data_IF_189879788301
#
_entry.id   IF_189879788301
#
_cell.length_a   1.000
_cell.length_b   1.000
_cell.length_c   1.000
_cell.angle_alpha   90.00
_cell.angle_beta   90.00
_cell.angle_gamma   90.00
#
_symmetry.space_group_name_H-M   'P 1'
#
loop_
_entity.id
_entity.type
_entity.pdbx_description
1 polymer ?
#
# COMPACT_ATOMS: atom_id res chain seq x y z
N UNK A 1 3.62 64.85 61.78
CA UNK A 1 2.58 64.36 62.15
C UNK A 1 1.54 63.47 60.68
N UNK A 2 1.40 62.70 60.74
CA UNK A 2 0.19 62.13 59.75
C UNK A 2 0.60 62.24 58.57
N UNK A 3 -0.03 60.96 57.63
CA UNK A 3 -0.15 59.56 58.02
C UNK A 3 0.24 59.25 56.08
N UNK A 4 0.75 57.90 55.93
CA UNK A 4 0.64 57.65 54.90
C UNK A 4 0.77 56.21 55.03
N UNK A 5 -0.90 55.79 53.91
CA UNK A 5 -1.50 54.37 54.07
C UNK A 5 -1.20 53.53 52.77
N UNK A 6 -0.97 52.22 53.47
CA UNK A 6 -0.71 51.02 53.24
C UNK A 6 -1.37 50.85 51.64
N UNK A 7 -1.40 50.17 50.65
CA UNK A 7 -1.93 50.07 49.55
C UNK A 7 -1.83 48.55 49.07
N UNK A 8 -2.99 47.66 49.69
CA UNK A 8 -2.63 46.43 49.85
C UNK A 8 -3.30 46.21 47.98
N UNK A 9 -3.00 45.49 47.52
CA UNK A 9 -2.75 44.80 46.04
C UNK A 9 -3.36 43.42 46.63
N UNK A 10 -4.88 43.17 46.25
CA UNK A 10 -5.27 41.79 45.56
C UNK A 10 -5.33 41.66 44.31
N UNK A 11 -4.01 40.14 44.96
CA UNK A 11 -4.14 39.18 43.27
C UNK A 11 -5.69 38.01 43.19
N UNK A 12 -6.12 39.00 42.35
CA UNK A 12 -7.21 37.83 42.24
C UNK A 12 -6.80 36.92 41.25
N UNK A 13 -6.70 35.50 41.83
CA UNK A 13 -6.73 34.56 41.21
C UNK A 13 -7.71 34.23 40.47
N UNK A 14 -8.01 34.51 39.20
CA UNK A 14 -9.46 33.59 38.46
C UNK A 14 -8.84 32.83 38.02
N UNK A 15 -8.97 31.49 38.52
CA UNK A 15 -9.21 29.91 38.44
C UNK A 15 -10.19 29.43 36.92
N UNK A 16 -9.35 29.42 35.82
CA UNK A 16 -9.78 29.34 34.24
C UNK A 16 -10.09 27.67 34.42
N UNK A 17 -11.47 27.36 34.66
CA UNK A 17 -11.89 25.94 34.01
C UNK A 17 -11.94 25.54 32.76
N UNK A 18 -10.90 24.45 32.38
CA UNK A 18 -10.49 24.00 31.14
C UNK A 18 -11.73 22.98 31.07
N UNK A 19 -12.47 23.21 29.79
CA UNK A 19 -13.34 22.15 29.61
C UNK A 19 -12.16 21.41 28.47
N UNK A 20 -11.56 20.02 28.67
CA UNK A 20 -11.39 19.75 27.54
C UNK A 20 -12.52 18.63 27.40
N UNK A 21 -12.66 18.68 26.21
CA UNK A 21 -13.89 18.05 25.10
C UNK A 21 -13.14 17.18 24.50
N UNK A 22 -13.41 15.77 25.46
CA UNK A 22 -12.64 14.57 24.50
C UNK A 22 -13.62 14.31 23.86
N UNK A 23 -13.08 14.75 22.34
CA UNK A 23 -14.03 14.47 20.77
C UNK A 23 -14.63 12.89 21.20
N UNK A 24 -15.32 12.18 21.26
CA UNK A 24 -15.86 11.17 21.29
C UNK A 24 -15.72 10.30 19.54
N UNK A 25 -15.04 9.20 19.66
CA UNK A 25 -15.20 8.73 18.23
C UNK A 25 -16.39 8.70 17.36
N UNK A 26 -16.95 8.47 16.13
CA UNK A 26 -18.14 8.91 15.78
C UNK A 26 -18.45 7.01 15.55
N UNK A 27 -19.79 6.74 15.25
CA UNK A 27 -19.88 5.18 15.46
C UNK A 27 -19.69 4.38 14.47
N UNK A 28 -19.46 5.23 12.91
CA UNK A 28 -18.60 4.93 11.69
C UNK A 28 -17.29 4.33 12.06
N UNK A 29 -16.52 5.90 12.70
CA UNK A 29 -15.36 5.45 13.26
C UNK A 29 -14.95 4.30 13.92
N UNK A 30 -15.74 4.10 14.91
CA UNK A 30 -15.45 2.98 15.78
C UNK A 30 -15.64 1.57 15.53
N UNK A 31 -16.58 1.77 14.23
CA UNK A 31 -17.00 0.42 13.62
C UNK A 31 -16.24 0.03 12.29
N UNK A 32 -15.06 1.10 12.42
CA UNK A 32 -13.99 0.41 10.95
C UNK A 32 -12.73 0.18 11.80
N UNK A 33 -12.65 0.94 13.31
CA UNK A 33 -11.67 0.10 14.43
C UNK A 33 -12.12 -1.42 14.43
N UNK A 34 -13.58 -1.78 15.01
CA UNK A 34 -13.60 -3.08 15.69
C UNK A 34 -13.76 -3.79 13.67
N UNK A 35 -14.25 -3.75 13.15
CA UNK A 35 -13.14 -4.13 11.25
C UNK A 35 -12.09 -4.58 11.39
N UNK A 36 -11.10 -3.64 11.83
CA UNK A 36 -9.54 -3.43 11.80
C UNK A 36 -9.04 -4.95 13.06
N UNK A 37 -9.57 -4.52 13.76
CA UNK A 37 -9.27 -5.51 14.82
C UNK A 37 -9.72 -6.69 15.04
N UNK A 38 -11.02 -6.95 14.40
CA UNK A 38 -11.50 -8.44 14.36
C UNK A 38 -10.30 -8.69 12.85
N UNK A 39 -10.63 -7.81 11.93
CA UNK A 39 -9.14 -8.80 10.91
C UNK A 39 -7.69 -8.79 11.16
N UNK A 40 -7.40 -8.05 12.40
CA UNK A 40 -5.91 -8.56 12.62
C UNK A 40 -5.75 -10.02 13.90
N UNK A 41 -6.65 -10.74 13.80
CA UNK A 41 -6.88 -12.40 14.35
C UNK A 41 -7.07 -12.72 13.64
N UNK A 42 -6.57 -14.32 14.03
CA UNK A 42 -7.39 -15.63 13.08
C UNK A 42 -8.90 -15.77 13.64
N UNK A 43 -9.74 -15.32 12.55
CA UNK A 43 -11.19 -15.81 12.69
C UNK A 43 -11.76 -17.16 12.29
N UNK A 44 -12.74 -17.90 12.79
CA UNK A 44 -13.21 -18.40 12.53
C UNK A 44 -14.81 -18.05 11.57
N UNK A 45 -14.75 -18.31 10.29
CA UNK A 45 -15.98 -17.63 9.50
C UNK A 45 -16.26 -18.46 8.49
N UNK A 46 -17.97 -18.94 8.38
CA UNK A 46 -18.51 -19.79 7.18
C UNK A 46 -17.54 -21.39 7.77
N UNK A 47 -17.22 -22.02 8.92
CA UNK A 47 -16.27 -22.79 8.95
C UNK A 47 -15.05 -23.10 8.42
N UNK A 48 -14.34 -21.98 8.04
CA UNK A 48 -12.74 -21.69 7.29
C UNK A 48 -12.18 -20.77 8.12
N UNK A 49 -10.79 -20.97 8.35
CA UNK A 49 -9.80 -19.99 9.24
C UNK A 49 -9.48 -19.37 8.28
N UNK A 50 -9.28 -17.76 8.66
CA UNK A 50 -9.14 -16.42 8.29
C UNK A 50 -7.37 -16.26 8.18
N UNK A 51 -6.52 -16.04 7.54
CA UNK A 51 -5.60 -15.61 8.19
C UNK A 51 -5.80 -14.17 8.66
N UNK A 52 -4.66 -13.62 9.60
CA UNK A 52 -4.52 -12.61 10.00
C UNK A 52 -4.44 -11.41 8.33
N UNK A 53 -5.09 -10.59 8.48
CA UNK A 53 -5.17 -9.25 7.43
C UNK A 53 -4.51 -7.92 8.45
N UNK A 54 -3.84 -6.86 7.40
CA UNK A 54 -3.83 -5.53 7.72
C UNK A 54 -4.70 -5.14 7.80
N UNK A 55 -5.36 -3.58 8.45
CA UNK A 55 -6.31 -2.75 8.54
C UNK A 55 -6.51 -2.44 7.29
N UNK A 56 -8.06 -2.33 7.09
CA UNK A 56 -8.74 -1.25 5.56
C UNK A 56 -8.25 -0.09 6.10
N UNK A 57 -7.98 0.73 4.95
CA UNK A 57 -7.67 2.46 4.86
C UNK A 57 -9.39 2.71 5.24
N UNK A 58 -9.39 3.77 5.79
CA UNK A 58 -10.48 4.35 5.30
C UNK A 58 -10.57 5.37 3.93
N UNK A 59 -11.38 4.76 3.10
CA UNK A 59 -11.33 6.21 2.14
C UNK A 59 -12.81 6.80 2.13
N UNK A 60 -12.78 8.54 1.97
CA UNK A 60 -14.04 9.44 2.17
C UNK A 60 -14.95 9.23 0.64
N UNK A 61 -14.28 8.67 -0.37
CA UNK A 61 -15.11 8.38 -1.69
C UNK A 61 -15.87 7.08 -1.69
N UNK A 62 -15.76 6.41 -0.80
CA UNK A 62 -16.36 5.09 -0.33
C UNK A 62 -17.58 5.60 0.84
N UNK A 63 -17.62 6.43 1.27
CA UNK A 63 -18.80 7.12 2.38
C UNK A 63 -19.88 7.34 1.68
N UNK A 64 -20.52 5.77 1.10
CA UNK A 64 -22.00 6.17 0.07
C UNK A 64 -23.19 6.64 1.27
N UNK A 65 -24.34 7.31 0.80
CA UNK A 65 -25.82 7.30 1.24
C UNK A 65 -25.68 5.63 2.20
N UNK A 66 -26.16 5.80 3.31
CA UNK A 66 -26.69 4.66 3.92
C UNK A 66 -28.36 4.32 3.49
N UNK A 67 -28.89 5.15 2.92
CA UNK A 67 -30.14 4.33 2.53
C UNK A 67 -30.07 3.75 1.30
N UNK A 68 -29.57 4.70 0.54
CA UNK A 68 -29.10 4.28 -0.93
C UNK A 68 -28.64 3.40 -1.76
N UNK A 69 -29.86 2.31 -2.28
CA UNK A 69 -29.50 1.31 -2.81
C UNK A 69 -29.29 1.17 -3.97
N UNK A 70 -28.90 2.28 -4.54
CA UNK A 70 -28.50 2.34 -5.95
C UNK A 70 -27.52 1.35 -6.84
N UNK A 71 -27.01 1.59 -8.08
CA UNK A 71 -25.98 1.15 -8.32
C UNK A 71 -25.01 1.34 -7.27
N UNK A 72 -24.00 0.34 -7.40
CA UNK A 72 -22.65 0.50 -6.69
C UNK A 72 -21.55 1.02 -7.87
N UNK A 73 -21.59 0.64 -8.95
CA UNK A 73 -20.41 0.66 -9.85
C UNK A 73 -21.05 2.04 -10.38
N UNK A 74 -22.25 2.78 -10.31
CA UNK A 74 -22.51 4.05 -10.88
C UNK A 74 -21.73 5.13 -9.40
N UNK A 75 -22.07 4.71 -8.55
CA UNK A 75 -21.94 5.16 -7.44
C UNK A 75 -20.38 5.61 -6.94
N UNK A 76 -19.48 4.55 -7.30
CA UNK A 76 -18.05 4.93 -7.67
C UNK A 76 -17.25 5.85 -8.30
N UNK A 77 -17.70 5.11 -9.59
CA UNK A 77 -17.40 6.16 -10.86
C UNK A 77 -17.68 7.96 -10.68
N UNK A 78 -18.76 8.08 -10.05
CA UNK A 78 -18.89 9.18 -9.20
C UNK A 78 -18.11 9.90 -8.44
N UNK A 79 -18.60 8.70 -7.38
CA UNK A 79 -17.29 9.44 -6.49
C UNK A 79 -16.01 9.63 -6.91
N UNK A 80 -15.00 9.15 -8.40
CA UNK A 80 -14.16 9.36 -8.53
C UNK A 80 -13.34 8.14 -8.21
N UNK A 81 -14.01 6.75 -7.02
CA UNK A 81 -12.99 5.69 -6.75
C UNK A 81 -12.55 4.89 -7.84
N UNK A 82 -11.38 4.87 -8.21
CA UNK A 82 -10.75 3.55 -9.44
C UNK A 82 -10.86 2.04 -8.61
N UNK A 83 -12.16 1.75 -8.45
CA UNK A 83 -12.00 0.24 -7.90
C UNK A 83 -11.88 -0.83 -9.12
N UNK A 84 -11.27 -1.70 -8.60
CA UNK A 84 -10.80 -3.29 -9.67
C UNK A 84 -12.09 -3.72 -8.70
N UNK A 85 -12.30 -3.98 -7.53
CA UNK A 85 -13.25 -4.31 -6.88
C UNK A 85 -14.29 -3.84 -5.56
N UNK A 86 -15.67 -3.67 -5.56
CA UNK A 86 -16.29 -3.47 -4.11
C UNK A 86 -17.29 -3.93 -4.18
N UNK A 87 -17.63 -4.16 -2.82
CA UNK A 87 -18.94 -4.40 -2.31
C UNK A 87 -19.38 -3.79 -1.29
N UNK A 88 -20.70 -3.77 -1.33
CA UNK A 88 -21.72 -3.19 -0.33
C UNK A 88 -22.13 -4.13 0.88
N UNK A 89 -21.81 -4.08 2.03
CA UNK A 89 -22.98 -4.14 3.20
C UNK A 89 -23.38 -3.31 3.67
N UNK A 90 -25.29 -3.26 3.75
CA UNK A 90 -26.16 -3.09 4.31
C UNK A 90 -27.00 -3.28 5.27
N UNK A 91 -27.13 -2.70 6.36
CA UNK A 91 -27.34 -3.36 7.63
C UNK A 91 -28.81 -2.55 8.58
N UNK A 92 -29.73 -2.52 8.67
CA UNK A 92 -31.14 -2.52 9.10
C UNK A 92 -31.14 -2.68 10.62
N UNK A 93 -30.91 -1.79 11.65
CA UNK A 93 -31.84 -2.40 12.92
C UNK A 93 -30.44 -2.34 14.04
N UNK A 94 -28.93 -2.17 13.77
CA UNK A 94 -28.33 -1.41 14.54
C UNK A 94 -28.16 -0.51 14.96
N UNK A 95 -28.20 0.07 16.54
CA UNK A 95 -28.42 1.20 16.81
C UNK A 95 -26.91 1.91 17.54
N UNK A 96 -25.81 0.88 17.02
CA UNK A 96 -24.43 1.40 17.72
C UNK A 96 -23.12 0.35 17.27
N UNK A 97 -22.08 0.75 17.07
CA UNK A 97 -21.33 0.43 16.40
C UNK A 97 -20.70 -0.93 16.56
N UNK A 98 -20.86 -1.57 18.08
CA UNK A 98 -20.84 -3.27 18.20
C UNK A 98 -21.93 -3.66 17.87
N UNK A 99 -23.10 -3.41 18.18
CA UNK A 99 -24.40 -4.23 17.39
C UNK A 99 -24.04 -4.43 15.69
N UNK A 100 -23.84 -3.20 15.13
CA UNK A 100 -23.37 -2.97 13.76
C UNK A 100 -22.41 -4.20 13.75
N UNK A 101 -21.17 -4.06 14.30
CA UNK A 101 -20.16 -5.37 13.96
C UNK A 101 -20.54 -6.76 14.08
N UNK A 102 -21.43 -7.45 15.42
CA UNK A 102 -22.15 -8.12 15.81
C UNK A 102 -22.34 -8.97 14.36
N UNK A 103 -23.17 -7.90 13.97
CA UNK A 103 -24.56 -8.47 12.64
C UNK A 103 -23.20 -8.94 11.70
N UNK A 104 -22.19 -8.04 11.03
CA UNK A 104 -21.14 -8.38 10.21
C UNK A 104 -20.19 -9.55 10.43
N UNK A 105 -20.15 -10.07 11.83
CA UNK A 105 -19.57 -11.14 12.23
C UNK A 105 -20.11 -12.55 11.95
N UNK A 106 -21.69 -12.28 12.22
CA UNK A 106 -22.79 -13.45 12.33
C UNK A 106 -23.02 -13.68 10.63
N UNK A 107 -22.89 -12.57 9.55
CA UNK A 107 -23.95 -12.51 8.45
C UNK A 107 -22.89 -12.19 7.61
N UNK A 108 -21.64 -11.30 7.50
CA UNK A 108 -21.11 -11.07 6.55
C UNK A 108 -19.60 -10.75 6.71
N UNK A 109 -19.48 -11.65 7.82
CA UNK A 109 -17.41 -12.35 8.31
C UNK A 109 -16.50 -12.14 6.80
N UNK A 110 -17.47 -12.83 6.16
CA UNK A 110 -16.69 -13.29 4.75
C UNK A 110 -16.22 -12.35 3.61
N UNK A 111 -16.71 -11.01 3.62
CA UNK A 111 -16.69 -10.05 3.18
C UNK A 111 -15.92 -9.00 4.22
N UNK A 112 -15.33 -9.20 4.72
CA UNK A 112 -14.41 -8.15 5.70
C UNK A 112 -13.32 -9.00 5.92
N UNK A 113 -13.76 -10.24 6.09
CA UNK A 113 -12.20 -11.07 5.70
C UNK A 113 -11.78 -11.31 4.71
N UNK A 114 -11.96 -10.74 3.50
CA UNK A 114 -11.56 -11.07 2.54
C UNK A 114 -9.97 -10.21 2.03
N UNK A 115 -9.12 -11.10 1.97
CA UNK A 115 -7.38 -10.26 1.87
C UNK A 115 -7.98 -9.20 0.68
N UNK A 116 -9.36 -9.35 -0.74
CA UNK A 116 -8.78 -8.42 -1.70
C UNK A 116 -9.02 -6.96 -1.26
N UNK A 117 -9.86 -6.67 -0.29
CA UNK A 117 -10.07 -5.72 0.10
C UNK A 117 -9.24 -4.93 1.08
N UNK A 118 -9.01 -3.75 1.27
CA UNK A 118 -7.55 -2.60 1.67
C UNK A 118 -8.53 -1.40 1.83
N UNK A 119 -9.64 -0.94 1.41
CA UNK A 119 -9.95 0.47 1.78
C UNK A 119 -11.82 0.04 2.45
N UNK A 120 -12.11 0.81 3.02
CA UNK A 120 -13.20 1.15 3.93
C UNK A 120 -13.80 2.55 3.98
N UNK A 121 -15.08 2.72 3.78
CA UNK A 121 -16.03 3.67 3.79
C UNK A 121 -17.30 3.24 4.85
N UNK A 122 -17.78 3.74 5.56
CA UNK A 122 -18.66 3.20 6.44
C UNK A 122 -19.46 4.75 6.39
N UNK A 123 -21.47 4.62 6.20
CA UNK A 123 -22.21 5.46 6.51
C UNK A 123 -23.20 4.85 7.44
N UNK A 124 -23.92 5.88 8.57
CA UNK A 124 -25.17 5.67 8.80
C UNK A 124 -26.16 6.59 8.94
N UNK A 125 -26.98 6.38 8.31
CA UNK A 125 -28.47 7.07 8.69
C UNK A 125 -29.62 6.27 9.77
N UNK A 126 -29.85 7.16 10.39
CA UNK A 126 -30.43 6.06 11.77
C UNK A 126 -30.17 4.73 12.22
N UNK A 127 -30.70 4.07 11.71
CA UNK A 127 -30.31 2.57 12.37
C UNK A 127 -30.60 1.63 11.26
N UNK A 128 -30.04 2.54 9.75
CA UNK A 128 -29.54 1.97 8.33
C UNK A 128 -27.65 2.33 8.34
N UNK A 129 -27.21 0.98 7.79
CA UNK A 129 -25.57 1.41 8.00
C UNK A 129 -25.16 0.86 6.66
N UNK A 130 -24.47 1.65 6.25
CA UNK A 130 -23.85 1.07 5.06
C UNK A 130 -22.20 0.64 5.12
N UNK A 131 -21.79 -0.56 4.54
CA UNK A 131 -20.00 -0.34 4.86
C UNK A 131 -19.64 -1.06 3.14
N UNK A 132 -18.85 0.12 2.70
CA UNK A 132 -18.47 -0.35 1.53
C UNK A 132 -16.79 -0.94 1.86
N UNK A 133 -16.93 -1.97 1.38
CA UNK A 133 -15.30 -2.44 1.41
C UNK A 133 -14.49 -2.24 -0.45
N UNK A 134 -13.73 -1.82 -0.42
CA UNK A 134 -12.71 -1.55 -1.85
C UNK A 134 -11.57 -2.31 -1.88
N UNK A 135 -11.33 -2.59 -3.22
CA UNK A 135 -9.86 -3.07 -3.79
C UNK A 135 -9.82 -1.86 -5.11
N UNK A 136 -9.10 -0.96 -4.80
CA UNK A 136 -8.53 0.32 -5.71
C UNK A 136 -7.67 -0.55 -6.94
N UNK A 137 -7.60 0.05 -8.11
CA UNK A 137 -6.64 0.17 -9.34
C UNK A 137 -5.01 0.33 -8.64
N UNK A 138 -4.47 -0.84 -8.82
CA UNK A 138 -3.24 -0.36 -8.11
C UNK A 138 -2.65 0.65 -8.73
N UNK A 139 -2.78 1.29 -9.63
CA UNK A 139 -3.07 2.66 -10.43
C UNK A 139 -3.09 3.73 -10.12
N UNK A 140 -3.36 3.68 -8.78
CA UNK A 140 -4.18 5.36 -8.37
C UNK A 140 -3.62 5.01 -7.08
N UNK A 141 -2.79 4.69 -6.53
CA UNK A 141 -2.00 4.89 -5.05
C UNK A 141 -0.15 5.08 -6.11
N UNK A 142 0.28 4.60 -6.65
CA UNK A 142 1.55 4.51 -7.75
C UNK A 142 1.37 5.90 -8.07
N UNK A 143 2.37 6.81 -8.01
CA UNK A 143 3.05 7.55 -9.12
C UNK A 143 3.02 6.98 -10.39
N UNK A 144 3.56 7.88 -11.76
CA UNK A 144 4.27 7.14 -12.82
C UNK A 144 5.28 6.32 -12.57
N UNK A 145 5.71 5.08 -13.87
CA UNK A 145 6.89 4.46 -13.50
C UNK A 145 7.67 5.09 -12.80
N UNK A 146 8.55 6.22 -13.74
CA UNK A 146 9.39 7.14 -13.31
C UNK A 146 9.49 7.28 -12.07
N UNK A 147 8.58 7.82 -11.36
CA UNK A 147 8.52 7.98 -9.76
C UNK A 147 8.63 7.30 -9.22
N UNK A 148 7.67 5.90 -9.35
CA UNK A 148 8.02 4.90 -8.30
C UNK A 148 9.24 4.27 -8.42
N UNK A 149 9.69 4.28 -9.94
CA UNK A 149 11.29 3.77 -10.15
C UNK A 149 12.34 4.38 -9.34
N UNK A 150 12.31 5.90 -9.33
CA UNK A 150 12.90 6.46 -8.39
C UNK A 150 12.94 6.16 -7.26
N UNK A 151 11.90 6.01 -6.08
CA UNK A 151 11.43 5.33 -4.86
C UNK A 151 12.16 4.50 -4.64
N UNK A 152 12.05 3.40 -5.65
CA UNK A 152 12.77 2.25 -5.82
C UNK A 152 14.39 2.35 -5.50
N UNK A 153 14.66 3.13 -6.63
CA UNK A 153 16.38 3.59 -6.66
C UNK A 153 16.22 3.79 -4.75
N UNK A 154 15.28 4.99 -4.57
CA UNK A 154 16.91 5.70 -3.12
C UNK A 154 16.39 4.20 -1.97
N UNK A 155 15.04 3.70 -2.19
CA UNK A 155 15.10 2.23 -1.09
C UNK A 155 15.95 1.49 -1.17
N UNK A 156 16.79 1.02 -2.46
CA UNK A 156 17.85 0.45 -2.71
C UNK A 156 18.88 0.77 -2.37
N UNK A 157 19.29 2.10 -2.80
CA UNK A 157 20.70 2.72 -2.21
C UNK A 157 20.46 2.66 -0.24
N UNK A 158 19.28 3.06 0.15
CA UNK A 158 19.25 2.57 1.52
C UNK A 158 19.32 1.36 2.25
N UNK A 159 19.56 -0.03 1.16
CA UNK A 159 19.39 -1.24 1.59
C UNK A 159 20.85 -1.39 1.78
N UNK A 160 21.70 -0.70 0.10
CA UNK A 160 23.22 -0.87 0.22
C UNK A 160 23.86 0.12 1.03
N UNK A 161 23.54 0.47 2.24
CA UNK A 161 24.40 1.58 3.24
C UNK A 161 24.60 0.63 4.42
N UNK A 162 24.20 -0.82 4.36
CA UNK A 162 24.64 -1.88 5.81
C UNK A 162 25.09 -2.91 4.83
N UNK A 163 25.84 -3.50 5.54
CA UNK A 163 25.96 -4.93 5.25
C UNK A 163 24.85 -6.12 5.28
N UNK A 164 24.62 -6.78 4.63
CA UNK A 164 23.49 -7.80 4.33
C UNK A 164 24.22 -9.45 4.43
N UNK A 165 23.23 -10.18 4.70
CA UNK A 165 23.45 -11.43 4.45
C UNK A 165 22.61 -12.11 3.37
N UNK A 166 22.88 -12.50 2.35
CA UNK A 166 22.02 -12.66 1.32
C UNK A 166 22.11 -14.41 0.79
N UNK A 167 21.61 -14.99 1.68
CA UNK A 167 21.50 -16.92 2.27
C UNK A 167 22.89 -16.87 2.84
N UNK A 168 23.70 -17.60 2.02
CA UNK A 168 25.08 -18.34 2.55
C UNK A 168 26.24 -16.94 2.06
N UNK A 169 25.55 -16.14 1.29
CA UNK A 169 26.57 -15.04 1.11
C UNK A 169 26.73 -14.07 1.93
N UNK A 170 27.76 -13.09 2.28
CA UNK A 170 27.76 -11.97 3.23
C UNK A 170 28.17 -11.08 2.04
N UNK A 171 27.77 -9.88 2.02
CA UNK A 171 27.99 -8.53 1.14
C UNK A 171 28.09 -7.47 2.18
N UNK A 172 29.41 -6.45 2.44
CA UNK A 172 29.41 -5.44 2.95
C UNK A 172 28.51 -4.53 2.25
N UNK A 173 28.65 -3.19 3.06
CA UNK A 173 28.00 -1.98 2.87
C UNK A 173 28.53 -1.56 1.17
N UNK A 174 27.48 -0.96 0.37
CA UNK A 174 27.99 -1.28 -1.18
C UNK A 174 28.30 0.31 -1.65
N UNK A 175 28.53 1.10 -2.94
CA UNK A 175 28.06 2.23 -3.17
C UNK A 175 26.97 2.65 -3.69
N UNK A 176 26.31 3.59 -3.96
CA UNK A 176 24.93 4.03 -4.49
C UNK A 176 24.95 3.44 -5.54
N UNK A 177 23.73 3.31 -5.95
CA UNK A 177 23.24 3.53 -7.31
C UNK A 177 22.79 4.79 -8.02
N UNK A 178 23.21 5.00 -9.34
CA UNK A 178 22.80 5.96 -10.10
C UNK A 178 21.72 5.70 -11.60
N UNK A 179 20.84 6.27 -11.13
CA UNK A 179 19.76 6.30 -12.20
C UNK A 179 19.86 6.56 -13.48
N UNK A 180 19.97 6.05 -14.32
CA UNK A 180 20.46 5.20 -15.59
C UNK A 180 18.83 5.31 -16.63
N UNK A 181 18.68 6.32 -17.44
CA UNK A 181 16.87 6.01 -18.52
C UNK A 181 16.87 5.19 -19.20
N UNK A 182 18.27 5.05 -19.65
CA UNK A 182 18.33 4.01 -20.91
C UNK A 182 17.70 2.17 -20.13
N UNK A 183 18.55 2.24 -19.09
CA UNK A 183 18.02 0.47 -18.19
C UNK A 183 16.59 0.98 -17.40
N UNK A 184 16.33 2.14 -17.62
CA UNK A 184 14.79 2.32 -16.94
C UNK A 184 13.77 2.14 -17.98
N UNK A 185 13.99 2.78 -19.63
CA UNK A 185 12.76 2.05 -20.36
C UNK A 185 13.11 0.66 -20.62
N UNK A 186 14.40 -0.28 -20.60
CA UNK A 186 14.50 -1.67 -20.49
C UNK A 186 13.93 -2.41 -19.72
N UNK A 187 13.56 -1.48 -18.33
CA UNK A 187 13.02 -2.13 -17.38
C UNK A 187 11.15 -2.17 -17.60
N UNK A 188 10.89 -0.95 -17.91
CA UNK A 188 9.27 -0.33 -18.06
C UNK A 188 8.75 -1.27 -19.06
N UNK A 189 9.66 -2.06 -20.60
CA UNK A 189 9.70 -2.93 -21.46
C UNK A 189 9.16 -3.87 -20.52
N UNK A 190 10.47 -4.45 -20.21
CA UNK A 190 10.12 -5.86 -19.51
C UNK A 190 8.62 -5.85 -18.40
N UNK A 191 8.09 -5.09 -17.54
CA UNK A 191 7.29 -5.29 -17.05
C UNK A 191 5.87 -5.01 -17.46
N UNK A 192 5.66 -3.99 -18.73
CA UNK A 192 4.60 -4.07 -19.82
C UNK A 192 4.46 -5.68 -20.28
N UNK A 193 5.46 -5.98 -20.75
CA UNK A 193 5.85 -7.24 -21.29
C UNK A 193 5.09 -8.56 -20.68
N UNK A 194 5.91 -8.43 -19.14
CA UNK A 194 5.00 -9.35 -18.37
C UNK A 194 3.76 -8.92 -17.65
N UNK A 195 3.22 -7.93 -17.75
CA UNK A 195 1.97 -7.88 -17.21
C UNK A 195 1.04 -7.65 -18.46
N UNK A 196 0.87 -7.32 -19.60
CA UNK A 196 0.05 -7.26 -20.98
C UNK A 196 0.29 -8.89 -21.58
N UNK A 197 0.92 -9.81 -21.48
CA UNK A 197 1.41 -11.20 -21.44
C UNK A 197 1.35 -12.01 -20.70
N UNK A 198 0.68 -11.79 -19.30
CA UNK A 198 0.32 -12.46 -18.01
C UNK A 198 1.36 -13.44 -17.86
N UNK A 199 2.95 -13.10 -18.10
CA UNK A 199 3.75 -13.69 -17.43
C UNK A 199 5.06 -13.31 -16.12
N UNK A 200 5.80 -14.11 -15.78
CA UNK A 200 6.56 -13.77 -14.83
C UNK A 200 7.55 -14.47 -15.01
N UNK A 201 8.70 -14.07 -16.09
CA UNK A 201 10.26 -14.81 -16.22
C UNK A 201 11.35 -13.51 -16.77
N UNK A 202 12.61 -13.84 -16.80
CA UNK A 202 13.62 -12.89 -16.94
C UNK A 202 13.94 -12.87 -18.62
N UNK A 203 13.37 -13.86 -19.06
CA UNK A 203 13.12 -13.84 -20.93
C UNK A 203 12.33 -13.34 -20.99
N UNK A 204 12.02 -12.25 -21.95
CA UNK A 204 10.54 -11.49 -22.73
C UNK A 204 10.66 -12.77 -23.97
N UNK A 205 9.17 -12.50 -24.36
CA UNK A 205 8.10 -13.51 -25.34
C UNK A 205 8.94 -13.78 -26.03
N UNK A 206 10.30 -13.05 -26.24
CA UNK A 206 10.93 -13.39 -28.00
C UNK A 206 12.21 -14.24 -27.64
N UNK A 207 11.92 -14.75 -26.40
CA UNK A 207 13.35 -15.13 -26.04
C UNK A 207 14.80 -14.32 -25.16
N UNK A 208 14.41 -12.98 -25.36
CA UNK A 208 15.58 -11.78 -25.33
C UNK A 208 15.93 -12.03 -23.21
N UNK A 209 16.78 -12.24 -23.17
CA UNK A 209 17.48 -12.06 -21.95
C UNK A 209 17.70 -10.53 -21.11
N UNK A 210 17.87 -10.23 -20.21
CA UNK A 210 18.18 -8.74 -19.36
C UNK A 210 19.41 -8.13 -20.57
N UNK A 211 20.45 -8.58 -20.54
CA UNK A 211 21.16 -8.12 -21.42
C UNK A 211 21.29 -7.44 -22.99
N UNK A 212 20.33 -8.72 -23.17
CA UNK A 212 19.54 -8.28 -24.76
C UNK A 212 18.83 -7.19 -25.02
N UNK A 213 18.16 -7.25 -23.85
CA UNK A 213 16.98 -5.49 -23.49
C UNK A 213 17.37 -4.50 -23.14
N UNK A 214 19.04 -4.49 -22.23
CA UNK A 214 19.86 -3.71 -22.30
C UNK A 214 20.66 -3.32 -23.81
N UNK A 215 21.14 -3.64 -24.33
CA UNK A 215 22.07 -3.48 -25.55
C UNK A 215 21.02 -2.83 -26.42
N UNK A 216 19.60 -3.73 -26.68
CA UNK A 216 18.48 -3.12 -27.59
C UNK A 216 17.97 -1.74 -27.26
N UNK A 217 18.02 -1.27 -26.27
CA UNK A 217 18.15 0.16 -25.49
C UNK A 217 19.18 1.13 -25.82
N UNK A 218 20.16 0.63 -26.09
CA UNK A 218 21.16 1.39 -26.31
C UNK A 218 22.20 1.38 -25.15
N UNK A 219 22.49 0.58 -24.13
CA UNK A 219 22.70 0.36 -22.53
C UNK A 219 24.24 -0.43 -22.97
N UNK A 220 25.41 -0.08 -23.07
CA UNK A 220 26.67 -1.03 -23.35
C UNK A 220 27.16 -1.17 -22.13
N UNK A 221 27.29 -2.21 -21.78
CA UNK A 221 27.51 -3.19 -20.37
C UNK A 221 29.12 -4.13 -20.10
N UNK A 222 29.89 -3.69 -19.13
CA UNK A 222 30.71 -4.83 -19.07
C UNK A 222 30.11 -5.93 -17.80
N UNK A 223 28.80 -5.18 -17.32
CA UNK A 223 28.40 -6.26 -16.17
C UNK A 223 26.57 -5.91 -16.41
N UNK A 224 25.42 -6.34 -16.45
CA UNK A 224 24.43 -6.47 -16.22
C UNK A 224 23.45 -7.34 -15.18
N UNK A 225 22.81 -6.93 -14.91
CA UNK A 225 21.60 -7.91 -13.65
C UNK A 225 20.37 -7.50 -13.94
N UNK A 226 19.50 -8.02 -13.29
CA UNK A 226 18.07 -7.78 -13.31
C UNK A 226 17.14 -8.70 -11.73
N UNK A 227 16.79 -7.89 -11.10
CA UNK A 227 15.35 -8.20 -10.78
C UNK A 227 14.27 -8.27 -10.72
N UNK A 228 13.35 -9.29 -10.99
CA UNK A 228 11.40 -8.95 -11.25
C UNK A 228 11.17 -9.20 -9.58
N UNK A 229 9.59 -8.54 -9.92
CA UNK A 229 8.46 -9.01 -8.68
C UNK A 229 7.36 -8.64 -9.12
N UNK A 230 6.56 -9.32 -8.40
CA UNK A 230 4.80 -9.55 -9.07
C UNK A 230 3.99 -9.52 -7.85
N UNK A 231 2.90 -8.66 -7.83
CA UNK A 231 1.73 -9.24 -7.22
C UNK A 231 1.93 -7.78 -5.60
N UNK A 232 3.24 -6.88 -5.62
CA UNK A 232 3.92 -6.75 -4.41
C UNK A 232 3.17 -5.21 -4.86
N UNK A 233 2.86 -4.80 -4.26
CA UNK A 233 1.43 -3.10 -4.44
C UNK A 233 2.06 -1.84 -4.36
N UNK A 234 3.62 -1.81 -3.19
CA UNK A 234 4.50 -1.03 -2.94
C UNK A 234 6.08 -1.21 -3.29
N UNK A 235 6.43 0.09 -3.31
CA UNK A 235 8.34 0.06 -3.18
C UNK A 235 9.07 -0.83 -2.21
N UNK A 236 8.34 -0.99 -0.83
CA UNK A 236 8.80 -0.79 0.15
C UNK A 236 8.71 -2.75 0.18
N UNK A 237 7.39 -3.08 -0.27
CA UNK A 237 7.35 -4.65 0.07
C UNK A 237 8.11 -5.40 -1.32
N UNK A 238 8.10 -4.66 -2.28
CA UNK A 238 9.45 -5.03 -3.06
C UNK A 238 11.11 -5.19 -2.83
N UNK A 239 11.04 -4.27 -2.01
CA UNK A 239 12.55 -4.24 -1.69
C UNK A 239 12.65 -4.96 -0.45
N UNK A 240 11.92 -5.60 0.52
CA UNK A 240 11.69 -6.49 1.64
C UNK A 240 11.80 -7.78 0.82
N UNK A 241 11.26 -7.91 -0.43
CA UNK A 241 10.79 -9.42 -0.64
C UNK A 241 11.94 -9.55 -1.60
N UNK A 242 12.87 -8.63 -2.05
CA UNK A 242 13.91 -8.79 -2.64
C UNK A 242 15.46 -9.12 -1.31
N UNK A 243 15.51 -8.74 -0.71
CA UNK A 243 16.22 -8.65 0.48
C UNK A 243 15.98 -9.84 1.49
N UNK A 244 15.13 -10.74 1.08
CA UNK A 244 14.40 -11.93 1.58
C UNK A 244 14.86 -13.44 1.45
N UNK A 245 14.77 -12.88 -0.36
CA UNK A 245 15.38 -14.13 -1.60
C UNK A 245 16.73 -13.89 -1.93
N UNK A 246 17.55 -14.72 -1.10
CA UNK A 246 19.27 -14.60 -1.55
C UNK A 246 19.91 -14.54 -2.58
N UNK A 247 19.14 -15.09 -4.06
CA UNK A 247 19.87 -14.46 -5.89
C UNK A 247 19.41 -13.03 -5.31
N UNK A 248 18.32 -12.52 -5.46
CA UNK A 248 17.67 -11.50 -5.11
C UNK A 248 18.69 -10.22 -4.43
N UNK A 249 18.98 -10.61 -3.02
CA UNK A 249 19.94 -10.12 -2.34
C UNK A 249 21.24 -9.74 -2.95
N UNK A 250 21.72 -11.02 -3.15
CA UNK A 250 23.03 -10.70 -3.53
C UNK A 250 23.25 -10.09 -5.16
N UNK A 251 22.31 -9.95 -6.24
CA UNK A 251 22.61 -9.20 -7.24
C UNK A 251 22.57 -7.98 -6.78
N UNK A 252 21.15 -7.07 -6.21
CA UNK A 252 21.23 -6.49 -5.17
C UNK A 252 22.15 -5.60 -4.42
N UNK A 253 22.87 -6.03 -3.91
CA UNK A 253 24.28 -6.26 -3.09
C UNK A 253 25.50 -6.34 -3.83
N UNK A 254 25.55 -6.49 -4.82
CA UNK A 254 26.98 -6.78 -6.35
C UNK A 254 27.51 -5.12 -6.22
N UNK A 255 28.79 -4.92 -5.71
CA UNK A 255 29.50 -3.96 -5.89
C UNK A 255 30.15 -3.22 -7.25
N UNK A 256 29.89 -4.42 -8.15
CA UNK A 256 30.10 -3.94 -9.69
C UNK A 256 29.14 -2.91 -9.91
N UNK A 257 27.94 -3.18 -9.92
CA UNK A 257 26.81 -2.08 -10.40
C UNK A 257 27.38 -1.01 -10.24
N UNK A 258 26.95 0.08 -11.17
CA UNK A 258 27.18 1.24 -10.74
C UNK A 258 25.94 2.24 -11.29
N UNK A 259 25.13 1.52 -12.15
CA UNK A 259 23.91 2.53 -12.96
C UNK A 259 22.76 1.16 -12.40
N UNK A 260 21.46 2.38 -12.26
CA UNK A 260 19.96 1.30 -11.81
C UNK A 260 18.95 1.95 -13.16
N UNK A 261 18.37 1.21 -13.33
CA UNK A 261 16.87 1.90 -13.94
C UNK A 261 16.04 0.93 -13.28
N UNK A 262 14.53 1.40 -13.10
CA UNK A 262 13.49 0.45 -12.70
C UNK A 262 12.06 0.68 -13.47
N UNK A 263 11.30 0.51 -13.03
CA UNK A 263 9.66 0.33 -13.55
C UNK A 263 8.95 -0.38 -12.99
N UNK A 264 7.82 -0.06 -13.10
CA UNK A 264 6.48 -0.85 -13.00
C UNK A 264 5.75 -1.06 -14.05
N UNK A 265 4.56 -1.86 -14.20
CA UNK A 265 3.57 -1.64 -14.89
C UNK A 265 2.36 -2.59 -14.62
N UNK A 266 1.18 -2.18 -14.41
CA UNK A 266 -0.15 -3.00 -14.19
C UNK A 266 -1.16 -3.22 -15.02
N UNK A 267 -1.18 -4.77 -15.21
CA UNK A 267 -2.41 -4.82 -16.11
C UNK A 267 -3.37 -6.02 -15.03
N UNK A 268 -4.13 -5.16 -15.18
CA UNK A 268 -5.61 -5.82 -13.96
C UNK A 268 -6.11 -7.21 -14.14
N UNK A 269 -5.77 -7.80 -15.42
CA UNK A 269 -5.94 -9.15 -16.13
C UNK A 269 -5.36 -9.79 -16.08
N UNK A 270 -4.07 -9.62 -15.74
CA UNK A 270 -2.89 -10.36 -15.49
C UNK A 270 -3.36 -10.92 -13.39
N UNK A 271 -2.29 -12.16 -13.76
CA UNK A 271 -2.54 -13.29 -12.25
C UNK A 271 -2.04 -12.34 -11.32
N UNK A 272 -1.19 -11.62 -11.58
CA UNK A 272 -0.15 -10.93 -10.63
C UNK A 272 -0.99 -8.93 -10.36
N UNK A 273 -1.21 -8.84 -10.92
CA UNK A 273 -1.97 -7.56 -11.31
C UNK A 273 -0.73 -6.17 -11.87
N UNK A 274 0.43 -6.58 -11.05
CA UNK A 274 1.35 -5.50 -11.13
C UNK A 274 2.54 -6.63 -11.15
N UNK A 275 3.58 -5.65 -11.87
CA UNK A 275 4.80 -6.63 -12.01
C UNK A 275 6.22 -5.37 -12.52
N UNK A 276 7.16 -5.31 -11.14
CA UNK A 276 8.34 -4.85 -11.02
C UNK A 276 9.31 -5.25 -11.78
N UNK A 277 10.68 -4.30 -12.51
CA UNK A 277 11.58 -4.81 -13.00
C UNK A 277 12.60 -3.65 -12.78
N UNK A 278 14.19 -4.35 -11.83
CA UNK A 278 14.79 -3.13 -11.66
C UNK A 278 16.18 -4.08 -12.34
N UNK A 279 16.36 -3.14 -13.32
CA UNK A 279 18.01 -3.08 -14.10
C UNK A 279 19.26 -2.74 -13.70
N UNK A 280 20.17 -3.35 -13.34
CA UNK A 280 21.76 -3.00 -12.91
C UNK A 280 22.44 -3.00 -13.94
N UNK A 281 23.48 -2.11 -14.20
CA UNK A 281 24.57 -1.89 -14.88
C UNK A 281 26.22 -1.39 -14.34
N UNK A 282 27.10 -1.76 -14.94
CA UNK A 282 27.86 -0.92 -15.35
C UNK A 282 28.63 -1.36 -16.74
N UNK A 283 29.33 -0.20 -16.91
CA UNK A 283 29.98 0.13 -18.42
C UNK A 283 31.72 0.29 -18.51
#
# INVERSE_FOLDING_TARGET
MRFTPSAMRFAGLSLGLLFAANAMASDESQLIESINVYRSQLQRCAGQVSSELPPLAADPRLVLSATSIGNLQQAMATAGYPMKNVQAISLSGPRDAPSAMKAIQESFCQIVLDPQFVDVGVSRQDRDWRIVVARPLLSARLGDWQAEGQKLLAELNVARTRPRQCGAQSFAATTPLTWNATLASAAETQSRSMANNNYFDHKDRDGRTPGDRAELAGYDFQQIGENIAAGQDSVRKVVDGWLTSPGHCANLMNPQYRDLGAAYAVDPKSDAGIYWTVMFGAQ
#
